data_IF_767021291106
#
_entry.id   IF_767021291106
#
_cell.length_a   1.000
_cell.length_b   1.000
_cell.length_c   1.000
_cell.angle_alpha   90.00
_cell.angle_beta   90.00
_cell.angle_gamma   90.00
#
_symmetry.space_group_name_H-M   'P 1'
#
loop_
_entity.id
_entity.type
_entity.pdbx_description
1 polymer ?
#
# COMPACT_ATOMS: atom_id res chain seq x y z
N UNK A 1 42.41 -57.89 -25.74
CA UNK A 1 41.79 -56.55 -26.36
C UNK A 1 40.45 -56.31 -26.02
N UNK A 2 40.43 -55.17 -24.68
CA UNK A 2 40.41 -53.89 -24.92
C UNK A 2 38.92 -53.56 -26.37
N UNK A 3 38.18 -53.35 -26.06
CA UNK A 3 37.19 -52.02 -25.88
C UNK A 3 36.09 -51.81 -25.56
N UNK A 4 35.67 -50.89 -24.20
CA UNK A 4 35.38 -49.51 -24.22
C UNK A 4 34.94 -49.25 -25.25
N UNK A 5 33.53 -48.55 -24.92
CA UNK A 5 32.42 -47.85 -23.91
C UNK A 5 31.44 -47.23 -24.41
N UNK A 6 30.78 -46.77 -23.50
CA UNK A 6 29.85 -45.68 -24.08
C UNK A 6 28.08 -46.44 -24.23
N UNK A 7 27.68 -46.97 -22.97
CA UNK A 7 26.21 -46.50 -22.87
C UNK A 7 26.25 -44.92 -22.19
N UNK A 8 25.03 -44.77 -23.06
CA UNK A 8 25.33 -42.69 -22.47
C UNK A 8 23.62 -42.79 -22.03
N UNK A 9 23.58 -43.24 -20.89
CA UNK A 9 22.77 -42.64 -19.93
C UNK A 9 23.00 -41.18 -19.51
N UNK A 10 23.29 -40.55 -20.04
CA UNK A 10 23.78 -39.05 -19.70
C UNK A 10 23.80 -37.93 -20.12
N UNK A 11 22.06 -38.31 -21.13
CA UNK A 11 21.77 -36.94 -21.59
C UNK A 11 20.22 -36.84 -21.06
N UNK A 12 19.65 -37.53 -20.58
CA UNK A 12 18.62 -37.90 -19.97
C UNK A 12 18.29 -37.17 -19.01
N UNK A 13 19.39 -36.87 -17.75
CA UNK A 13 19.59 -36.28 -16.57
C UNK A 13 19.78 -34.39 -16.28
N UNK A 14 19.68 -33.65 -17.86
CA UNK A 14 20.14 -32.57 -18.21
C UNK A 14 18.88 -31.71 -18.06
N UNK A 15 17.62 -32.18 -18.41
CA UNK A 15 16.26 -31.78 -18.63
C UNK A 15 15.38 -31.50 -17.54
N UNK A 16 15.83 -31.25 -15.82
CA UNK A 16 14.89 -31.08 -15.03
C UNK A 16 15.24 -30.34 -13.55
N UNK A 17 15.15 -28.67 -14.81
CA UNK A 17 15.70 -27.56 -13.51
C UNK A 17 15.83 -26.08 -14.28
N UNK A 18 13.71 -26.17 -15.03
CA UNK A 18 13.97 -25.18 -15.22
C UNK A 18 12.53 -24.78 -14.72
N UNK A 19 11.99 -25.45 -13.52
CA UNK A 19 10.87 -24.48 -12.57
C UNK A 19 11.03 -23.02 -12.41
N UNK A 20 10.92 -22.22 -13.29
CA UNK A 20 11.80 -20.97 -13.38
C UNK A 20 9.96 -20.42 -12.40
N UNK A 21 10.60 -20.11 -11.05
CA UNK A 21 9.85 -19.65 -9.87
C UNK A 21 9.62 -18.47 -11.05
N UNK A 22 8.07 -17.93 -11.39
CA UNK A 22 8.20 -16.33 -12.21
C UNK A 22 7.09 -16.41 -10.75
N UNK A 23 8.41 -15.48 -9.78
CA UNK A 23 7.67 -14.15 -8.93
C UNK A 23 7.14 -13.21 -9.86
N UNK A 24 6.10 -13.27 -9.98
CA UNK A 24 4.75 -11.96 -10.43
C UNK A 24 5.79 -10.91 -9.81
N UNK A 25 6.56 -9.97 -10.56
CA UNK A 25 7.49 -8.33 -9.74
C UNK A 25 5.86 -8.26 -8.82
N UNK A 26 5.20 -8.00 -7.92
CA UNK A 26 4.76 -7.62 -6.93
C UNK A 26 5.79 -6.13 -7.00
N UNK A 27 5.45 -4.90 -7.60
CA UNK A 27 6.05 -3.54 -6.87
C UNK A 27 5.55 -2.58 -6.32
N UNK A 28 6.19 -2.33 -5.15
CA UNK A 28 5.60 -1.42 -4.04
C UNK A 28 6.82 -0.31 -3.78
N UNK A 29 5.79 0.80 -3.23
CA UNK A 29 6.23 2.04 -3.13
C UNK A 29 5.22 2.59 -1.87
N UNK A 30 5.68 3.38 -0.57
CA UNK A 30 5.53 4.11 0.64
C UNK A 30 5.42 5.71 -0.07
N UNK A 31 4.27 6.49 0.13
CA UNK A 31 4.38 7.53 -0.24
C UNK A 31 4.18 8.10 1.34
N UNK A 32 4.88 9.60 1.53
CA UNK A 32 4.94 10.00 2.79
C UNK A 32 3.99 11.73 2.66
N UNK A 33 2.64 12.16 3.61
CA UNK A 33 2.47 13.26 3.28
C UNK A 33 2.05 13.88 4.27
N UNK A 34 2.72 15.31 4.68
CA UNK A 34 2.07 16.05 5.90
C UNK A 34 1.58 16.69 5.65
N UNK A 35 0.62 16.79 6.57
CA UNK A 35 -0.79 18.18 6.70
C UNK A 35 -0.61 19.40 7.53
N UNK A 36 -0.34 20.66 7.50
CA UNK A 36 -0.52 21.28 8.56
C UNK A 36 -2.21 21.20 9.16
N UNK A 37 -2.69 21.10 9.99
CA UNK A 37 -4.06 21.25 10.84
C UNK A 37 -4.38 22.29 10.87
N UNK A 38 -3.83 23.58 10.67
CA UNK A 38 -4.16 24.76 10.98
C UNK A 38 -4.86 25.17 11.87
N UNK A 39 -4.71 24.54 12.86
CA UNK A 39 -5.88 24.82 14.32
C UNK A 39 -6.60 23.81 14.48
N UNK A 40 -7.14 23.23 13.45
CA UNK A 40 -7.99 21.87 13.36
C UNK A 40 -8.18 20.87 14.23
N UNK A 41 -8.63 20.77 15.59
CA UNK A 41 -8.49 19.59 16.37
C UNK A 41 -9.20 18.53 16.21
N UNK A 42 -10.16 18.22 14.69
CA UNK A 42 -11.49 16.98 14.15
C UNK A 42 -10.43 16.81 12.92
N UNK A 43 -10.40 16.23 12.71
CA UNK A 43 -9.65 15.33 11.33
C UNK A 43 -10.50 13.75 11.00
N UNK A 44 -10.94 14.22 9.89
CA UNK A 44 -11.99 13.10 9.30
C UNK A 44 -10.97 12.19 7.91
N UNK A 45 -11.24 11.02 8.21
CA UNK A 45 -10.29 10.54 7.23
C UNK A 45 -11.11 9.41 6.05
N UNK A 46 -11.27 10.55 4.91
CA UNK A 46 -11.97 9.75 3.85
C UNK A 46 -10.92 9.27 2.62
N UNK A 47 -10.75 7.75 3.00
CA UNK A 47 -9.81 7.50 2.19
C UNK A 47 -10.23 5.92 2.14
N UNK A 48 -10.38 4.86 0.87
CA UNK A 48 -10.68 3.89 0.82
C UNK A 48 -9.33 2.77 1.39
N UNK A 49 -9.73 2.03 2.02
CA UNK A 49 -8.77 1.10 2.13
C UNK A 49 -8.16 1.01 3.70
N UNK A 50 -7.47 0.13 4.74
CA UNK A 50 -6.98 -0.32 5.77
C UNK A 50 -5.94 0.89 5.91
N UNK A 51 -6.93 1.58 7.56
CA UNK A 51 -6.08 2.86 8.08
C UNK A 51 -5.74 2.36 9.30
N UNK A 52 -4.41 2.17 9.90
CA UNK A 52 -4.21 2.30 11.14
C UNK A 52 -3.44 3.59 11.64
N UNK A 53 -4.02 4.07 12.51
CA UNK A 53 -4.36 5.65 13.49
C UNK A 53 -3.43 5.24 14.88
N UNK A 54 -2.26 6.29 14.40
CA UNK A 54 -0.93 6.21 15.57
C UNK A 54 -1.03 7.53 16.38
N UNK A 55 -0.66 7.39 17.55
CA UNK A 55 -0.40 8.93 18.36
C UNK A 55 1.11 9.21 17.96
N UNK A 56 1.29 10.50 18.12
CA UNK A 56 2.60 10.99 17.92
C UNK A 56 3.02 12.64 18.76
N UNK A 57 4.06 12.47 19.20
CA UNK A 57 4.49 14.10 19.51
C UNK A 57 4.87 14.64 18.74
N UNK A 58 3.97 15.49 17.50
CA UNK A 58 4.41 16.67 16.99
C UNK A 58 3.01 17.37 16.43
N UNK A 59 3.07 18.46 15.74
CA UNK A 59 1.74 19.25 15.54
C UNK A 59 1.24 19.47 14.01
N UNK A 60 1.89 18.45 13.34
CA UNK A 60 1.13 17.73 11.94
C UNK A 60 0.71 17.29 11.64
N UNK A 61 -0.53 16.40 10.83
CA UNK A 61 -0.48 15.36 11.00
C UNK A 61 -0.03 14.66 9.49
N UNK A 62 0.96 13.17 9.26
CA UNK A 62 1.48 12.22 9.10
C UNK A 62 0.89 11.59 8.13
N UNK A 63 0.47 10.90 7.00
CA UNK A 63 0.18 9.86 6.41
C UNK A 63 0.95 9.17 5.78
N UNK A 64 1.07 8.22 6.05
CA UNK A 64 2.29 7.29 4.87
C UNK A 64 0.80 6.19 4.27
N UNK A 65 1.23 6.23 3.02
CA UNK A 65 0.87 5.34 2.11
C UNK A 65 0.95 4.15 1.78
N UNK A 66 1.11 2.95 1.46
CA UNK A 66 1.72 2.22 0.92
C UNK A 66 0.99 1.44 -0.09
N UNK A 67 1.74 1.68 -1.09
CA UNK A 67 0.77 0.92 -2.55
C UNK A 67 1.34 -0.03 -3.10
N UNK A 68 0.89 -1.18 -4.05
CA UNK A 68 1.18 -2.06 -4.07
C UNK A 68 0.29 -2.80 -5.41
N UNK A 69 1.20 -2.69 -6.60
CA UNK A 69 0.49 -2.98 -7.69
C UNK A 69 0.89 -4.94 -7.95
N UNK A 70 -0.21 -5.61 -8.17
CA UNK A 70 0.11 -7.03 -8.21
C UNK A 70 0.59 -7.08 -9.78
N UNK A 71 -0.03 -6.25 -10.65
CA UNK A 71 0.31 -6.40 -12.16
C UNK A 71 1.33 -5.19 -12.82
N UNK A 72 2.26 -5.15 -12.96
CA UNK A 72 2.73 -3.95 -13.20
C UNK A 72 4.56 -3.80 -13.07
N UNK A 73 5.09 -2.54 -13.67
CA UNK A 73 6.81 -2.39 -13.34
C UNK A 73 6.41 -0.68 -12.57
N UNK A 74 7.80 -0.51 -11.80
CA UNK A 74 8.53 0.38 -11.08
C UNK A 74 8.31 1.60 -12.18
N UNK A 75 8.60 1.11 -13.29
CA UNK A 75 8.21 2.70 -14.28
C UNK A 75 7.06 2.74 -14.49
N UNK A 76 5.94 2.56 -14.67
CA UNK A 76 4.23 2.17 -14.34
C UNK A 76 3.77 2.96 -13.18
N UNK A 77 4.42 2.36 -12.12
CA UNK A 77 3.87 2.86 -10.28
C UNK A 77 4.51 4.22 -10.52
N UNK A 78 5.78 4.84 -11.07
CA UNK A 78 6.48 6.09 -10.81
C UNK A 78 5.39 7.04 -11.48
N UNK A 79 4.86 6.47 -12.79
CA UNK A 79 4.26 7.31 -13.79
C UNK A 79 2.69 7.71 -13.35
N UNK A 80 2.37 6.70 -12.40
CA UNK A 80 1.09 6.82 -12.09
C UNK A 80 1.18 7.79 -10.34
N UNK A 81 2.34 7.76 -9.53
CA UNK A 81 2.93 8.73 -8.16
C UNK A 81 3.02 10.01 -8.78
N UNK A 82 3.93 10.33 -10.04
CA UNK A 82 3.81 11.17 -10.93
C UNK A 82 2.82 12.02 -11.43
N UNK A 83 1.75 11.24 -11.98
CA UNK A 83 0.22 11.70 -12.67
C UNK A 83 -0.23 12.12 -11.62
N UNK A 84 -0.29 11.59 -10.37
CA UNK A 84 -1.28 12.71 -8.92
C UNK A 84 -2.25 11.24 -8.94
N UNK A 85 -2.41 10.13 -9.36
CA UNK A 85 -3.42 8.85 -8.85
C UNK A 85 -3.01 8.82 -7.36
N UNK A 86 -1.88 8.72 -6.64
CA UNK A 86 -2.06 8.77 -5.14
C UNK A 86 -1.96 9.90 -4.08
N UNK A 87 -1.95 11.48 -5.30
CA UNK A 87 -2.02 12.13 -4.11
C UNK A 87 -3.27 12.31 -2.76
N UNK A 88 -2.84 12.60 -1.71
CA UNK A 88 -3.46 13.15 -0.89
C UNK A 88 -4.00 14.52 -1.10
N UNK A 89 -5.36 14.68 -0.67
CA UNK A 89 -5.80 16.54 -0.69
C UNK A 89 -6.64 16.24 0.67
N UNK A 90 -6.31 17.95 1.19
CA UNK A 90 -7.13 18.24 1.97
C UNK A 90 -8.16 19.01 2.07
N UNK A 91 -9.92 19.52 2.70
CA UNK A 91 -10.56 20.27 2.55
C UNK A 91 -11.47 20.15 3.96
N UNK A 92 -11.24 21.78 4.49
CA UNK A 92 -12.06 22.12 5.74
C UNK A 92 -13.61 22.06 5.21
N UNK A 93 -14.37 21.76 6.03
CA UNK A 93 -15.94 21.96 6.36
C UNK A 93 -16.30 21.77 7.39
N UNK A 94 -17.11 22.42 7.82
CA UNK A 94 -17.94 22.36 9.11
C UNK A 94 -17.19 21.92 10.61
N UNK A 95 -15.19 23.02 10.49
CA UNK A 95 -14.80 23.14 11.37
C UNK A 95 -14.17 21.19 11.49
N UNK A 96 -14.24 20.70 10.47
CA UNK A 96 -13.57 19.75 10.28
C UNK A 96 -12.65 19.34 9.23
N UNK A 97 -11.34 19.11 9.58
CA UNK A 97 -10.19 18.53 8.15
C UNK A 97 -10.36 17.50 7.72
N UNK A 98 -11.01 17.40 6.53
CA UNK A 98 -11.28 16.13 5.90
C UNK A 98 -9.79 16.28 4.93
N UNK A 99 -8.98 14.72 5.29
CA UNK A 99 -8.17 13.90 4.00
C UNK A 99 -8.84 13.24 3.32
N UNK A 100 -8.45 13.27 1.92
CA UNK A 100 -9.23 12.65 0.35
C UNK A 100 -8.19 12.08 -0.08
N UNK A 101 -8.20 10.93 -0.76
CA UNK A 101 -7.80 10.60 -2.07
C UNK A 101 -8.42 10.59 -3.08
N UNK A 102 -9.10 11.65 -3.75
CA UNK A 102 -9.80 11.91 -4.77
C UNK A 102 -9.76 10.74 -5.98
N UNK A 103 -8.62 10.70 -6.48
CA UNK A 103 -7.83 9.98 -7.69
C UNK A 103 -8.14 8.71 -7.66
N UNK A 104 -8.30 8.06 -6.65
CA UNK A 104 -8.41 6.71 -6.06
C UNK A 104 -9.58 5.70 -6.41
N UNK A 105 -10.78 6.38 -6.49
CA UNK A 105 -11.95 6.35 -6.42
C UNK A 105 -12.06 5.95 -7.69
N UNK A 106 -11.28 6.44 -8.68
CA UNK A 106 -11.60 6.70 -10.49
C UNK A 106 -10.89 5.41 -10.65
N UNK A 107 -11.63 4.53 -11.59
CA UNK A 107 -11.31 3.58 -12.57
C UNK A 107 -10.04 4.12 -14.30
N UNK A 108 -9.04 3.78 -14.00
CA UNK A 108 -8.06 3.66 -14.56
C UNK A 108 -8.00 2.48 -15.29
N UNK A 109 -7.59 2.47 -16.83
CA UNK A 109 -6.89 1.18 -17.36
C UNK A 109 -5.46 1.32 -17.88
N UNK A 110 -4.75 0.57 -17.49
CA UNK A 110 -3.38 0.10 -18.44
C UNK A 110 -3.32 -0.85 -19.37
N UNK A 111 -3.26 -0.31 -20.48
CA UNK A 111 -2.84 -1.37 -21.33
C UNK A 111 -4.64 -2.48 -21.97
N UNK A 112 -5.60 -1.43 -21.46
CA UNK A 112 -6.86 -1.89 -22.11
C UNK A 112 -7.15 -2.60 -20.68
N UNK A 113 -6.68 -3.12 -19.53
CA UNK A 113 -7.02 -3.74 -18.37
C UNK A 113 -7.24 -3.04 -17.19
N UNK A 114 -7.89 -2.94 -16.79
CA UNK A 114 -8.38 -1.90 -14.93
C UNK A 114 -6.62 -2.34 -14.49
N UNK A 115 -6.69 -1.18 -13.92
CA UNK A 115 -5.52 -1.16 -12.90
C UNK A 115 -6.14 -1.70 -11.70
N UNK A 116 -5.15 -2.88 -11.42
CA UNK A 116 -4.70 -3.46 -9.78
C UNK A 116 -3.71 -2.87 -8.76
N UNK A 117 -4.48 -2.07 -8.06
CA UNK A 117 -3.62 -1.42 -7.12
C UNK A 117 -4.04 -1.49 -5.75
N UNK A 118 -3.41 -1.97 -4.52
CA UNK A 118 -3.67 -2.36 -3.58
C UNK A 118 -3.13 -1.00 -2.47
N UNK A 119 -3.78 -0.24 -1.68
CA UNK A 119 -3.28 0.75 -1.13
C UNK A 119 -3.58 0.48 0.55
N UNK A 120 -3.03 0.81 1.67
CA UNK A 120 -2.63 1.01 2.97
C UNK A 120 -2.09 2.19 3.40
N UNK A 121 -2.96 2.70 5.06
CA UNK A 121 -2.29 3.78 5.32
C UNK A 121 -2.04 3.73 6.62
N UNK A 122 -0.87 4.26 7.31
CA UNK A 122 -0.43 4.93 8.57
C UNK A 122 -0.53 6.46 8.83
N UNK A 123 -1.52 6.30 9.45
CA UNK A 123 -1.76 8.03 10.06
C UNK A 123 -1.31 8.31 11.06
N UNK A 124 -0.04 9.12 11.42
CA UNK A 124 0.14 9.66 12.77
C UNK A 124 -0.28 10.97 13.12
N UNK A 125 -1.26 11.09 14.22
CA UNK A 125 -2.05 11.85 13.93
C UNK A 125 -1.50 12.85 16.03
N UNK A 126 -1.32 14.06 15.98
CA UNK A 126 -1.01 14.99 17.21
C UNK A 126 -1.97 14.06 18.56
N UNK A 127 -1.44 14.30 19.85
CA UNK A 127 -2.16 13.71 20.88
C UNK A 127 -3.35 14.67 21.19
N UNK A 128 -3.53 15.93 20.60
CA UNK A 128 -4.47 16.59 21.13
C UNK A 128 -5.40 16.60 19.64
N UNK A 129 -5.78 15.89 18.98
CA UNK A 129 -6.28 15.83 17.66
C UNK A 129 -7.16 14.50 17.41
N UNK A 130 -8.44 15.06 17.31
CA UNK A 130 -9.25 13.87 17.38
C UNK A 130 -9.69 13.02 15.82
N UNK A 131 -8.99 11.76 15.75
CA UNK A 131 -9.49 11.17 14.28
C UNK A 131 -10.91 10.80 14.21
N UNK A 132 -11.61 10.45 12.85
CA UNK A 132 -12.97 10.10 12.87
C UNK A 132 -12.26 9.07 11.63
N UNK A 133 -12.43 7.98 11.78
CA UNK A 133 -12.48 6.70 10.36
C UNK A 133 -13.57 6.06 9.97
N UNK A 134 -14.08 5.97 8.76
CA UNK A 134 -14.98 5.65 8.30
C UNK A 134 -15.49 4.27 8.73
N UNK A 135 -16.47 3.73 9.50
CA UNK A 135 -16.41 2.66 10.68
C UNK A 135 -16.28 1.22 9.51
N UNK A 136 -16.04 1.34 8.27
CA UNK A 136 -15.79 -0.17 7.86
C UNK A 136 -14.63 -0.72 7.46
N UNK A 137 -13.73 -0.71 8.69
CA UNK A 137 -12.48 -1.34 9.43
C UNK A 137 -11.19 -0.72 10.14
N UNK A 138 -11.85 -0.60 11.30
CA UNK A 138 -11.16 -0.28 12.76
C UNK A 138 -10.43 -1.86 13.10
N UNK A 139 -9.62 -2.55 13.18
CA UNK A 139 -9.13 -3.55 13.53
C UNK A 139 -8.75 -3.42 14.96
N UNK A 140 -9.69 -3.52 15.68
CA UNK A 140 -9.47 -3.31 17.51
C UNK A 140 -8.43 -3.92 17.77
N UNK A 141 -7.40 -3.44 18.20
CA UNK A 141 -6.88 -3.82 19.17
C UNK A 141 -7.20 -4.46 20.83
N UNK A 142 -7.12 -5.68 20.79
CA UNK A 142 -7.66 -6.69 21.41
C UNK A 142 -6.41 -6.98 22.96
N UNK A 143 -6.61 -6.52 23.81
CA UNK A 143 -5.60 -6.84 25.03
C UNK A 143 -6.03 -8.01 25.64
N UNK A 144 -5.07 -8.99 26.18
CA UNK A 144 -5.51 -10.15 27.07
C UNK A 144 -6.41 -9.72 28.29
N UNK A 145 -7.64 -9.88 28.62
CA UNK A 145 -7.84 -9.50 30.29
C UNK A 145 -7.12 -11.10 31.06
N UNK A 146 -6.30 -10.39 32.00
CA UNK A 146 -5.42 -11.17 33.28
C UNK A 146 -6.99 -11.67 34.09
N UNK A 147 -7.19 -12.88 33.82
CA UNK A 147 -8.61 -13.58 34.44
C UNK A 147 -7.89 -14.14 36.02
N UNK A 148 -7.91 -13.46 37.05
CA UNK A 148 -7.92 -13.99 38.54
C UNK A 148 -8.69 -15.40 38.96
#
# INVERSE_FOLDING_TARGET
MRNFLLQSPMLTVLLLFVSSMTYGQQVEKTLVKSFNLEGNQQVALQMDGPIEVRTWNNNFLRVQMQVTLREGSEALLKSLVQAGRYNLRHEIEEETYKVLAPMLAMEVKVGGKPLQDEVSYIVFAPENVIVKVPDSKSASAEAPSSSL
#
